data_IF_367695646234
#
_entry.id   IF_367695646234
#
_cell.length_a   1.000
_cell.length_b   1.000
_cell.length_c   1.000
_cell.angle_alpha   90.00
_cell.angle_beta   90.00
_cell.angle_gamma   90.00
#
_symmetry.space_group_name_H-M   'P 1'
#
loop_
_entity.id
_entity.type
_entity.pdbx_description
1 polymer ?
#
# COMPACT_ATOMS: atom_id res chain seq x y z
N UNK A 1 -18.24 -3.57 6.88
CA UNK A 1 -17.68 -3.41 7.54
C UNK A 1 -16.37 -4.53 7.50
N UNK A 2 -15.08 -3.94 8.01
CA UNK A 2 -14.15 -5.41 8.31
C UNK A 2 -13.13 -4.21 8.67
N UNK A 3 -12.15 -4.27 8.72
CA UNK A 3 -10.94 -3.99 9.47
C UNK A 3 -10.88 -2.75 10.15
N UNK A 4 -11.44 -1.81 9.39
CA UNK A 4 -11.10 -0.49 9.74
C UNK A 4 -12.14 0.20 10.91
N UNK A 5 -13.25 -0.79 10.75
CA UNK A 5 -14.32 -0.40 11.82
C UNK A 5 -13.78 -1.08 13.19
N UNK A 6 -13.03 -1.95 13.28
CA UNK A 6 -12.68 -2.75 14.06
C UNK A 6 -11.55 -1.59 15.03
N UNK A 7 -10.37 -1.88 14.00
CA UNK A 7 -9.47 -0.43 14.93
C UNK A 7 -10.37 1.12 15.60
N UNK A 8 -11.01 1.23 14.26
CA UNK A 8 -11.88 2.75 15.00
C UNK A 8 -12.23 2.32 16.53
N UNK A 9 -13.50 0.78 16.56
CA UNK A 9 -13.88 0.61 18.17
C UNK A 9 -12.70 0.71 18.95
N UNK A 10 -11.31 0.15 18.79
CA UNK A 10 -10.48 -0.50 19.28
C UNK A 10 -9.81 1.36 19.95
N UNK A 11 -9.36 1.54 19.15
CA UNK A 11 -8.60 3.22 19.53
C UNK A 11 -9.41 3.85 20.28
N UNK A 12 -11.16 3.97 19.80
CA UNK A 12 -11.58 4.77 21.21
C UNK A 12 -12.03 4.02 22.18
N UNK A 13 -12.21 2.55 22.66
CA UNK A 13 -11.75 1.44 24.24
C UNK A 13 -10.66 2.28 24.56
N UNK A 14 -10.15 2.17 23.59
CA UNK A 14 -8.20 2.27 24.61
C UNK A 14 -8.23 3.50 24.94
N UNK A 15 -8.60 4.52 24.44
CA UNK A 15 -8.51 5.73 24.75
C UNK A 15 -9.90 6.62 26.13
N UNK A 16 -10.22 5.28 25.96
CA UNK A 16 -11.94 5.80 26.99
C UNK A 16 -11.16 4.90 28.52
N UNK A 17 -10.25 3.91 28.39
CA UNK A 17 -9.97 3.40 29.38
C UNK A 17 -8.74 4.17 30.26
N UNK A 18 -7.92 4.27 29.04
CA UNK A 18 -6.73 4.60 29.24
C UNK A 18 -6.02 5.96 29.56
N UNK A 19 -7.24 7.23 29.08
CA UNK A 19 -6.70 8.58 28.37
C UNK A 19 -5.84 8.53 27.80
N UNK A 20 -4.79 7.90 26.79
CA UNK A 20 -4.73 8.04 25.88
C UNK A 20 -4.65 7.71 24.83
N UNK A 21 -4.57 8.95 23.33
CA UNK A 21 -4.34 7.73 22.68
C UNK A 21 -3.65 6.44 21.99
N UNK A 22 -4.41 5.54 20.96
CA UNK A 22 -3.43 4.68 20.90
C UNK A 22 -2.55 4.98 20.07
N UNK A 23 -0.90 4.29 20.16
CA UNK A 23 0.19 4.54 19.16
C UNK A 23 0.21 3.08 18.13
N UNK A 24 0.23 3.53 16.97
CA UNK A 24 0.83 2.65 15.91
C UNK A 24 2.07 2.82 15.15
N UNK A 25 3.02 1.12 15.26
CA UNK A 25 4.22 1.30 15.14
C UNK A 25 4.28 1.44 13.97
N UNK A 26 3.16 0.78 13.05
CA UNK A 26 2.99 0.98 11.77
C UNK A 26 1.37 0.46 11.38
N UNK A 27 0.84 0.90 10.08
CA UNK A 27 -0.22 1.03 9.72
C UNK A 27 -0.33 0.26 8.55
N UNK A 28 -0.31 -1.08 8.21
CA UNK A 28 -0.07 -1.80 6.98
C UNK A 28 -1.45 -2.20 6.24
N UNK A 29 -1.80 -2.67 4.72
CA UNK A 29 -2.83 -2.59 4.35
C UNK A 29 -2.89 -1.39 3.14
N UNK A 30 -3.64 -1.47 2.29
CA UNK A 30 -4.15 -0.58 1.31
C UNK A 30 -5.19 0.54 1.97
N UNK A 31 -4.84 2.05 1.78
CA UNK A 31 -3.80 2.39 0.57
C UNK A 31 -2.52 2.55 0.78
N UNK A 32 -2.02 2.34 1.59
CA UNK A 32 -0.37 2.16 2.44
C UNK A 32 0.64 1.88 0.82
N UNK A 33 1.32 2.89 0.94
CA UNK A 33 2.32 2.61 -0.24
C UNK A 33 3.61 1.33 -0.30
N UNK A 34 3.50 0.83 1.12
CA UNK A 34 4.44 -0.21 1.53
C UNK A 34 3.52 -1.60 1.34
N UNK A 35 2.50 -1.44 0.40
CA UNK A 35 1.82 -2.69 0.37
C UNK A 35 1.83 -2.22 -1.08
N UNK A 36 1.90 -1.49 -1.62
CA UNK A 36 1.62 -1.77 -2.86
C UNK A 36 3.45 -2.07 -3.47
N UNK A 37 4.64 -1.39 -2.72
CA UNK A 37 5.92 -1.84 -3.02
C UNK A 37 5.90 -3.18 -2.72
N UNK A 38 5.17 -3.48 -1.69
CA UNK A 38 5.39 -5.33 -1.57
C UNK A 38 4.71 -6.09 -2.55
N UNK A 39 3.78 -5.79 -2.95
CA UNK A 39 2.84 -5.94 -4.25
C UNK A 39 3.63 -6.49 -5.46
N UNK A 40 4.11 -5.62 -5.88
CA UNK A 40 5.42 -5.01 -6.67
C UNK A 40 6.16 -6.28 -6.96
N UNK A 41 6.93 -6.36 -5.69
CA UNK A 41 8.05 -7.07 -5.65
C UNK A 41 7.69 -8.61 -5.95
N UNK A 42 6.48 -9.10 -5.47
CA UNK A 42 5.91 -10.52 -5.25
C UNK A 42 5.61 -10.40 -7.17
N UNK A 43 4.95 -9.51 -7.47
CA UNK A 43 4.40 -9.56 -8.64
C UNK A 43 6.02 -10.03 -10.09
N UNK A 44 6.91 -9.20 -9.60
CA UNK A 44 7.95 -9.11 -10.47
C UNK A 44 8.68 -10.61 -10.53
N UNK A 45 8.81 -10.95 -9.21
CA UNK A 45 9.31 -12.34 -8.77
C UNK A 45 8.98 -13.76 -9.44
N UNK A 46 7.30 -13.27 -9.06
CA UNK A 46 6.43 -14.78 -9.54
C UNK A 46 6.44 -14.67 -11.28
N UNK A 47 6.28 -13.33 -12.06
CA UNK A 47 6.86 -13.28 -13.67
C UNK A 47 7.69 -13.71 -13.98
N UNK A 48 9.18 -13.33 -13.25
CA UNK A 48 10.47 -14.21 -12.99
C UNK A 48 10.29 -15.99 -13.74
N UNK A 49 9.59 -16.34 -12.34
CA UNK A 49 9.56 -17.60 -12.24
C UNK A 49 8.44 -18.60 -13.29
N UNK A 50 7.81 -17.81 -13.70
CA UNK A 50 6.70 -17.44 -15.21
C UNK A 50 8.11 -17.73 -16.32
N UNK A 51 9.19 -17.31 -16.47
CA UNK A 51 9.76 -17.17 -17.25
C UNK A 51 9.79 -15.78 -18.09
N UNK A 52 9.71 -14.82 -17.37
CA UNK A 52 8.93 -13.61 -18.13
C UNK A 52 10.20 -12.74 -17.40
N UNK A 53 11.51 -12.88 -17.73
CA UNK A 53 12.98 -11.76 -18.04
C UNK A 53 13.22 -10.57 -17.70
N UNK A 54 12.22 -10.13 -18.53
CA UNK A 54 12.28 -8.68 -18.57
C UNK A 54 11.22 -7.42 -17.42
N UNK A 55 11.82 -6.10 -17.14
CA UNK A 55 10.79 -5.59 -16.36
C UNK A 55 9.43 -5.39 -16.71
N UNK A 56 8.56 -5.42 -15.71
CA UNK A 56 7.36 -5.35 -15.71
C UNK A 56 7.13 -3.74 -15.83
N UNK A 57 6.36 -3.35 -17.21
CA UNK A 57 6.46 -2.22 -17.67
C UNK A 57 5.25 -1.57 -16.84
N UNK A 58 4.15 -2.01 -16.68
CA UNK A 58 2.73 -1.66 -15.97
C UNK A 58 2.39 -2.48 -15.18
N UNK A 59 1.43 -2.38 -13.98
CA UNK A 59 0.27 -2.43 -13.41
C UNK A 59 -0.76 -2.51 -13.38
N UNK A 60 -1.75 -3.10 -13.25
CA UNK A 60 -2.97 -2.07 -13.42
C UNK A 60 -3.65 -2.89 -12.11
N UNK A 61 -3.97 -2.04 -10.95
CA UNK A 61 -4.60 -2.32 -10.02
C UNK A 61 -6.60 -2.69 -10.28
N UNK A 62 -6.75 -3.65 -9.93
CA UNK A 62 -8.34 -3.49 -9.93
C UNK A 62 -9.03 -4.16 -8.77
N UNK A 63 -10.17 -3.37 -8.63
CA UNK A 63 -10.90 -2.99 -6.51
C UNK A 63 -12.31 -2.38 -7.51
N UNK A 64 -12.73 -2.49 -6.20
CA UNK A 64 -14.26 -1.72 -6.04
C UNK A 64 -14.32 -1.19 -5.10
N UNK A 65 -13.58 -0.76 -4.06
CA UNK A 65 -13.24 0.48 -3.48
C UNK A 65 -12.36 1.76 -4.12
N UNK A 66 -12.70 3.05 -4.20
CA UNK A 66 -12.08 3.70 -4.23
C UNK A 66 -10.99 4.79 -3.67
N UNK A 67 -11.58 4.45 -2.30
CA UNK A 67 -10.45 4.81 -1.31
C UNK A 67 -9.56 3.90 -0.77
N UNK A 68 -9.08 3.04 -0.97
CA UNK A 68 -8.67 1.83 -0.91
C UNK A 68 -7.48 1.32 -1.95
N UNK A 69 -8.63 0.53 -3.22
CA UNK A 69 -7.94 -0.46 -4.30
C UNK A 69 -7.17 1.49 -5.16
N UNK A 70 -7.80 2.09 -5.74
CA UNK A 70 -8.25 3.26 -6.56
C UNK A 70 -6.90 4.26 -5.98
N UNK A 71 -7.37 4.32 -5.10
CA UNK A 71 -6.36 5.94 -3.90
C UNK A 71 -5.31 5.28 -3.57
N UNK A 72 -5.13 3.97 -3.33
CA UNK A 72 -3.74 3.43 -2.87
C UNK A 72 -2.52 3.21 -3.89
N UNK A 73 -2.97 2.75 -5.36
CA UNK A 73 -2.71 2.59 -6.82
C UNK A 73 -2.04 3.56 -7.18
N UNK A 74 -2.93 4.94 -7.09
CA UNK A 74 -2.17 6.43 -7.62
C UNK A 74 -1.38 7.00 -6.72
N UNK A 75 -1.40 6.70 -5.59
CA UNK A 75 -0.32 7.47 -4.90
C UNK A 75 1.14 6.35 -4.98
N UNK A 76 1.22 4.74 -5.31
CA UNK A 76 2.06 4.37 -5.61
C UNK A 76 2.59 4.71 -6.99
N UNK A 77 1.63 4.88 -7.83
CA UNK A 77 2.05 5.53 -8.96
C UNK A 77 3.10 6.61 -8.91
N UNK A 78 2.59 7.58 -8.25
CA UNK A 78 3.52 9.32 -8.09
C UNK A 78 4.70 8.53 -7.50
N UNK A 79 4.63 7.61 -6.57
CA UNK A 79 6.04 7.59 -6.30
C UNK A 79 7.01 6.91 -7.09
N UNK A 80 6.60 5.83 -8.05
CA UNK A 80 7.45 5.49 -9.19
C UNK A 80 7.78 6.76 -10.31
N UNK A 81 6.93 7.65 -10.67
CA UNK A 81 7.73 8.64 -11.23
C UNK A 81 8.70 9.57 -10.80
N UNK A 82 8.33 10.03 -9.34
CA UNK A 82 9.20 10.52 -8.42
C UNK A 82 10.23 10.19 -8.90
N UNK A 83 10.54 8.45 -8.21
CA UNK A 83 11.77 7.56 -8.37
C UNK A 83 12.53 7.50 -9.90
N UNK A 84 11.33 7.50 -10.70
CA UNK A 84 12.07 7.77 -12.35
C UNK A 84 12.72 8.81 -12.36
N UNK A 85 11.88 9.73 -11.72
CA UNK A 85 12.92 11.65 -12.22
C UNK A 85 14.43 11.54 -11.60
N UNK A 86 14.37 10.81 -10.48
CA UNK A 86 15.95 11.01 -9.26
C UNK A 86 16.24 10.12 -9.87
N UNK A 87 16.62 9.48 -10.63
CA UNK A 87 17.42 8.05 -11.29
C UNK A 87 17.96 8.91 -12.26
N UNK A 88 17.12 9.33 -13.21
CA UNK A 88 17.80 10.60 -14.37
C UNK A 88 18.42 11.67 -14.07
N UNK A 89 18.55 12.35 -13.06
CA UNK A 89 18.91 13.37 -12.47
C UNK A 89 20.61 12.70 -11.81
N UNK A 90 20.65 11.78 -11.93
CA UNK A 90 22.12 11.15 -11.88
C UNK A 90 22.90 10.71 -12.85
#
# INVERSE_FOLDING_TARGET
FGHGSFMYCLENLYKKISGHPLQYTAIVGKPSEITYYHAEYLISRHAYELGYKQPIKRIYAVGDNPDTDIFGANVYNRYLQTRAVSKLKQ
#
